data_IF_384074854932
#
_entry.id   IF_384074854932
#
_cell.length_a   1.000
_cell.length_b   1.000
_cell.length_c   1.000
_cell.angle_alpha   90.00
_cell.angle_beta   90.00
_cell.angle_gamma   90.00
#
_symmetry.space_group_name_H-M   'P 1'
#
loop_
_entity.id
_entity.type
_entity.pdbx_description
1 polymer ?
2 non-polymer ?
3 non-polymer ?
4 non-polymer ?
5 water ?
#
# COMPACT_ATOMS: atom_id res chain seq x y z
N UNK A 5 -8.54 18.60 -0.75
CA UNK A 5 -8.39 17.11 -0.84
C UNK A 5 -8.77 16.44 0.46
N UNK A 6 -9.43 15.28 0.36
CA UNK A 6 -9.88 14.54 1.53
C UNK A 6 -9.60 13.03 1.40
N UNK A 7 -9.58 12.32 2.52
CA UNK A 7 -9.31 10.89 2.48
C UNK A 7 -10.41 10.09 1.72
N UNK A 8 -11.65 10.56 1.79
CA UNK A 8 -12.76 9.95 1.08
C UNK A 8 -12.54 9.90 -0.40
N UNK A 9 -11.76 10.87 -0.93
CA UNK A 9 -11.47 10.88 -2.36
C UNK A 9 -10.65 9.67 -2.84
N UNK A 10 -10.03 8.94 -1.91
CA UNK A 10 -9.27 7.75 -2.30
C UNK A 10 -10.13 6.48 -2.32
N UNK A 11 -11.41 6.57 -1.96
CA UNK A 11 -12.24 5.38 -1.88
C UNK A 11 -12.49 4.76 -3.24
N UNK A 12 -12.63 3.44 -3.22
CA UNK A 12 -13.03 2.68 -4.38
C UNK A 12 -12.18 1.45 -4.61
N UNK A 13 -12.52 0.73 -5.68
CA UNK A 13 -11.72 -0.33 -6.24
C UNK A 13 -10.83 0.22 -7.33
N UNK A 14 -9.54 -0.05 -7.21
CA UNK A 14 -8.51 0.46 -8.09
C UNK A 14 -7.72 -0.72 -8.65
N UNK A 15 -7.37 -0.65 -9.93
CA UNK A 15 -6.61 -1.71 -10.59
C UNK A 15 -5.25 -1.19 -11.01
N UNK A 16 -4.23 -1.99 -10.76
CA UNK A 16 -2.87 -1.61 -11.08
C UNK A 16 -2.68 -1.51 -12.60
N UNK A 17 -2.16 -0.38 -13.09
CA UNK A 17 -1.89 -0.18 -14.51
C UNK A 17 -0.44 0.12 -14.84
N UNK A 18 0.36 0.56 -13.87
CA UNK A 18 1.80 0.77 -14.10
C UNK A 18 2.61 0.61 -12.81
N UNK A 19 3.83 0.09 -12.94
CA UNK A 19 4.71 -0.06 -11.79
C UNK A 19 6.15 0.23 -12.17
N UNK A 20 6.85 0.95 -11.27
CA UNK A 20 8.28 1.19 -11.38
C UNK A 20 8.93 1.04 -10.01
N UNK A 21 10.07 0.34 -9.96
CA UNK A 21 10.81 0.20 -8.72
C UNK A 21 10.34 -0.80 -7.70
N UNK A 22 9.26 -1.55 -7.99
CA UNK A 22 8.67 -2.40 -6.95
C UNK A 22 9.58 -3.60 -6.63
N UNK A 23 10.17 -4.24 -7.64
CA UNK A 23 11.10 -5.31 -7.35
C UNK A 23 12.29 -4.77 -6.54
N UNK A 24 12.80 -3.58 -6.89
CA UNK A 24 13.91 -3.03 -6.13
C UNK A 24 13.52 -2.76 -4.65
N UNK A 25 12.31 -2.27 -4.44
CA UNK A 25 11.80 -2.07 -3.07
C UNK A 25 11.72 -3.39 -2.31
N UNK A 26 11.21 -4.43 -2.97
CA UNK A 26 11.17 -5.78 -2.34
C UNK A 26 12.56 -6.31 -2.00
N UNK A 27 13.51 -6.06 -2.88
CA UNK A 27 14.92 -6.46 -2.62
C UNK A 27 15.51 -5.72 -1.45
N UNK A 28 15.17 -4.44 -1.30
CA UNK A 28 15.66 -3.64 -0.15
C UNK A 28 15.11 -4.22 1.16
N UNK A 29 13.85 -4.67 1.14
CA UNK A 29 13.23 -5.32 2.29
C UNK A 29 13.86 -6.71 2.55
N UNK A 30 14.52 -7.30 1.54
CA UNK A 30 15.08 -8.62 1.62
C UNK A 30 14.02 -9.72 1.43
N UNK A 31 12.93 -9.41 0.75
CA UNK A 31 11.86 -10.36 0.43
C UNK A 31 12.48 -11.43 -0.47
N UNK A 32 12.17 -12.70 -0.18
CA UNK A 32 12.73 -13.83 -0.92
C UNK A 32 12.17 -13.97 -2.32
N UNK A 33 12.88 -14.74 -3.16
CA UNK A 33 12.58 -14.80 -4.58
C UNK A 33 11.17 -15.29 -4.87
N UNK A 34 10.63 -16.21 -4.09
CA UNK A 34 9.29 -16.72 -4.40
C UNK A 34 8.26 -15.60 -4.29
N UNK A 35 8.33 -14.83 -3.22
CA UNK A 35 7.43 -13.70 -3.03
C UNK A 35 7.74 -12.56 -4.04
N UNK A 36 9.01 -12.33 -4.39
CA UNK A 36 9.34 -11.29 -5.38
C UNK A 36 8.78 -11.61 -6.75
N UNK A 37 8.85 -12.89 -7.15
CA UNK A 37 8.27 -13.29 -8.44
C UNK A 37 6.77 -13.04 -8.43
N UNK A 38 6.11 -13.37 -7.32
CA UNK A 38 4.69 -13.13 -7.21
C UNK A 38 4.39 -11.62 -7.35
N UNK A 39 5.19 -10.78 -6.69
CA UNK A 39 5.00 -9.32 -6.76
C UNK A 39 5.32 -8.67 -8.09
N UNK A 40 6.31 -9.21 -8.79
CA UNK A 40 6.66 -8.69 -10.08
C UNK A 40 5.56 -8.97 -11.08
N UNK A 41 4.84 -10.08 -10.91
CA UNK A 41 3.90 -10.51 -11.95
C UNK A 41 2.42 -10.23 -11.61
N UNK A 42 2.07 -10.15 -10.33
CA UNK A 42 0.69 -9.86 -9.91
C UNK A 42 0.20 -8.46 -10.39
N UNK A 43 -1.07 -8.35 -10.72
CA UNK A 43 -1.68 -7.06 -11.05
C UNK A 43 -2.89 -6.91 -10.10
N UNK A 44 -2.63 -6.64 -8.82
CA UNK A 44 -3.70 -6.56 -7.82
C UNK A 44 -4.68 -5.42 -7.99
N UNK A 45 -5.86 -5.65 -7.44
CA UNK A 45 -6.74 -4.57 -7.13
C UNK A 45 -6.52 -4.13 -5.71
N UNK A 46 -6.66 -2.83 -5.49
CA UNK A 46 -6.62 -2.18 -4.17
C UNK A 46 -8.05 -1.69 -3.93
N UNK A 47 -8.64 -1.98 -2.77
CA UNK A 47 -9.96 -1.49 -2.42
C UNK A 47 -9.85 -0.70 -1.13
N UNK A 48 -10.12 0.59 -1.21
CA UNK A 48 -9.98 1.52 -0.11
C UNK A 48 -11.36 1.99 0.33
N UNK A 49 -11.63 1.88 1.63
CA UNK A 49 -12.88 2.38 2.19
C UNK A 49 -12.56 3.15 3.46
N UNK A 50 -13.37 4.16 3.75
CA UNK A 50 -13.22 4.89 4.98
C UNK A 50 -14.55 5.26 5.56
N UNK A 51 -14.55 5.62 6.82
CA UNK A 51 -15.75 6.06 7.53
C UNK A 51 -15.22 6.92 8.67
N UNK A 52 -15.21 8.23 8.44
CA UNK A 52 -14.59 9.19 9.37
C UNK A 52 -13.09 8.98 9.47
N UNK A 53 -12.64 8.64 10.66
CA UNK A 53 -11.24 8.32 10.88
C UNK A 53 -10.95 6.82 10.67
N UNK A 54 -11.96 6.02 10.37
CA UNK A 54 -11.71 4.57 10.18
C UNK A 54 -11.37 4.31 8.72
N UNK A 55 -10.33 3.52 8.49
CA UNK A 55 -9.81 3.20 7.15
C UNK A 55 -9.62 1.70 7.02
N UNK A 56 -10.02 1.13 5.88
CA UNK A 56 -9.66 -0.23 5.49
C UNK A 56 -8.98 -0.21 4.12
N UNK A 57 -7.89 -0.95 3.95
CA UNK A 57 -7.30 -1.17 2.63
C UNK A 57 -7.15 -2.67 2.38
N UNK A 58 -7.81 -3.18 1.34
CA UNK A 58 -7.76 -4.55 0.92
C UNK A 58 -7.04 -4.68 -0.40
N UNK A 59 -6.28 -5.77 -0.56
CA UNK A 59 -5.57 -6.12 -1.79
C UNK A 59 -6.06 -7.51 -2.30
N UNK A 60 -6.34 -7.64 -3.59
CA UNK A 60 -6.87 -8.89 -4.25
C UNK A 60 -6.20 -9.21 -5.52
N UNK A 61 -5.74 -10.46 -5.65
CA UNK A 61 -5.18 -11.01 -6.90
C UNK A 61 -5.13 -12.51 -6.74
N UNK A 62 -5.01 -13.28 -7.81
CA UNK A 62 -4.83 -14.74 -7.65
C UNK A 62 -3.54 -15.07 -6.89
N UNK A 63 -2.46 -14.31 -7.07
CA UNK A 63 -1.25 -14.57 -6.28
C UNK A 63 -1.23 -14.11 -4.76
N UNK A 64 -1.91 -13.04 -4.30
CA UNK A 64 -2.24 -12.90 -2.83
C UNK A 64 -3.34 -11.88 -2.54
N UNK A 65 -3.86 -11.99 -1.31
CA UNK A 65 -5.11 -11.36 -0.86
C UNK A 65 -5.21 -10.87 0.61
N UNK A 66 -4.60 -9.74 0.91
CA UNK A 66 -4.48 -9.19 2.26
C UNK A 66 -5.38 -7.98 2.61
N UNK A 67 -5.55 -7.67 3.89
CA UNK A 67 -6.39 -6.56 4.32
C UNK A 67 -5.99 -6.04 5.69
N UNK A 68 -5.99 -4.74 5.90
CA UNK A 68 -5.88 -4.15 7.22
C UNK A 68 -6.90 -3.05 7.44
N UNK A 69 -7.21 -2.80 8.71
CA UNK A 69 -8.10 -1.75 9.15
C UNK A 69 -7.45 -0.98 10.28
N UNK A 70 -7.71 0.33 10.33
CA UNK A 70 -7.16 1.16 11.39
C UNK A 70 -7.98 2.41 11.60
N UNK A 71 -7.61 3.14 12.66
CA UNK A 71 -8.12 4.48 12.89
C UNK A 71 -6.99 5.46 12.58
N UNK A 72 -7.28 6.47 11.77
CA UNK A 72 -6.24 7.43 11.44
C UNK A 72 -5.61 8.02 12.73
N UNK A 73 -4.29 8.04 12.78
CA UNK A 73 -3.55 8.57 13.91
C UNK A 73 -3.20 7.56 14.99
N UNK A 74 -3.75 6.37 14.93
CA UNK A 74 -3.54 5.35 15.97
C UNK A 74 -2.49 4.32 15.56
N UNK A 75 -1.51 4.06 16.43
CA UNK A 75 -0.53 3.01 16.18
C UNK A 75 -1.25 1.64 16.24
N UNK A 76 -0.87 0.75 15.33
CA UNK A 76 -1.49 -0.59 15.30
C UNK A 76 -0.51 -1.63 14.75
N UNK A 77 -0.76 -2.90 15.08
CA UNK A 77 0.02 -4.01 14.53
C UNK A 77 -0.49 -4.40 13.16
N UNK A 78 0.36 -4.17 12.16
CA UNK A 78 0.05 -4.56 10.80
C UNK A 78 0.86 -5.79 10.40
N UNK A 79 0.21 -6.87 9.93
CA UNK A 79 0.91 -7.98 9.36
C UNK A 79 0.96 -7.70 7.84
N UNK A 80 2.18 -7.62 7.31
CA UNK A 80 2.38 -7.28 5.92
C UNK A 80 2.35 -8.56 5.05
N UNK A 81 2.24 -8.42 3.72
CA UNK A 81 2.20 -9.62 2.83
C UNK A 81 3.44 -10.50 2.93
N UNK A 82 4.60 -9.84 3.04
CA UNK A 82 5.87 -10.51 3.21
C UNK A 82 6.08 -11.06 4.62
N UNK A 83 5.14 -10.80 5.54
CA UNK A 83 5.13 -11.47 6.85
C UNK A 83 5.76 -10.71 8.00
N UNK A 84 6.08 -9.43 7.81
CA UNK A 84 6.49 -8.60 8.93
C UNK A 84 5.28 -8.28 9.80
N UNK A 85 5.54 -8.04 11.08
CA UNK A 85 4.55 -7.52 11.97
C UNK A 85 5.10 -6.15 12.40
N UNK A 86 4.54 -5.13 11.80
CA UNK A 86 5.05 -3.76 11.98
C UNK A 86 4.17 -2.97 12.93
N UNK A 87 4.74 -1.96 13.56
CA UNK A 87 3.96 -0.91 14.18
C UNK A 87 3.71 0.14 13.12
N UNK A 88 2.45 0.34 12.75
CA UNK A 88 2.06 1.22 11.65
C UNK A 88 1.19 2.34 12.19
N UNK A 89 1.30 3.52 11.56
CA UNK A 89 0.33 4.61 11.74
C UNK A 89 -0.03 5.14 10.37
N UNK A 90 -1.32 5.36 10.14
CA UNK A 90 -1.80 6.06 8.94
C UNK A 90 -2.42 7.40 9.28
N UNK A 91 -2.05 8.41 8.49
CA UNK A 91 -2.57 9.76 8.64
C UNK A 91 -2.87 10.32 7.25
N UNK A 92 -3.85 11.20 7.15
CA UNK A 92 -4.10 11.95 5.92
C UNK A 92 -3.60 13.36 6.17
N UNK A 93 -2.54 13.70 5.44
CA UNK A 93 -1.76 14.92 5.73
C UNK A 93 -1.39 15.55 4.41
N UNK A 94 -1.62 16.85 4.26
CA UNK A 94 -1.20 17.56 3.04
C UNK A 94 -1.62 16.86 1.75
N UNK A 95 -2.89 16.42 1.74
CA UNK A 95 -3.50 15.75 0.58
C UNK A 95 -2.99 14.35 0.21
N UNK A 96 -2.31 13.66 1.15
CA UNK A 96 -1.83 12.32 0.93
C UNK A 96 -2.17 11.47 2.14
N UNK A 97 -2.57 10.23 1.86
CA UNK A 97 -2.61 9.22 2.92
C UNK A 97 -1.18 8.73 3.11
N UNK A 98 -0.67 8.84 4.33
CA UNK A 98 0.71 8.44 4.65
C UNK A 98 0.69 7.27 5.64
N UNK A 99 1.29 6.16 5.25
CA UNK A 99 1.34 4.92 6.04
C UNK A 99 2.82 4.66 6.44
N UNK A 100 3.10 4.80 7.73
CA UNK A 100 4.48 4.70 8.28
C UNK A 100 4.57 3.42 9.04
N UNK A 101 5.53 2.58 8.62
CA UNK A 101 5.78 1.22 9.19
C UNK A 101 7.13 1.18 9.90
N UNK A 102 7.14 0.66 11.11
CA UNK A 102 8.35 0.47 11.91
C UNK A 102 8.41 -0.99 12.41
N UNK A 103 9.58 -1.62 12.28
CA UNK A 103 9.81 -2.94 12.81
C UNK A 103 11.31 -3.17 12.93
N UNK A 104 11.76 -3.81 14.00
CA UNK A 104 13.15 -4.29 14.15
C UNK A 104 14.19 -3.19 13.84
N UNK A 105 13.90 -1.96 14.26
CA UNK A 105 14.80 -0.82 14.04
C UNK A 105 14.78 -0.25 12.62
N UNK A 106 13.92 -0.79 11.76
CA UNK A 106 13.78 -0.34 10.39
C UNK A 106 12.47 0.49 10.22
N UNK A 107 12.37 1.17 9.09
CA UNK A 107 11.21 1.97 8.76
C UNK A 107 10.95 2.00 7.25
N UNK A 108 9.68 2.04 6.87
CA UNK A 108 9.30 2.27 5.52
C UNK A 108 8.02 3.05 5.49
N UNK A 109 7.86 3.86 4.44
CA UNK A 109 6.68 4.70 4.23
C UNK A 109 6.04 4.38 2.90
N UNK A 110 4.70 4.31 2.91
CA UNK A 110 3.87 4.19 1.73
C UNK A 110 2.92 5.39 1.70
N UNK A 111 2.88 6.11 0.57
CA UNK A 111 1.94 7.21 0.40
C UNK A 111 0.93 6.83 -0.68
N UNK A 112 -0.27 7.40 -0.58
CA UNK A 112 -1.31 7.17 -1.58
C UNK A 112 -2.01 8.53 -1.82
N UNK A 113 -2.13 8.91 -3.10
CA UNK A 113 -2.65 10.22 -3.53
C UNK A 113 -3.56 10.07 -4.74
N UNK A 114 -4.50 11.00 -4.87
CA UNK A 114 -5.35 11.11 -6.07
C UNK A 114 -4.68 12.16 -6.97
N UNK A 115 -4.33 11.76 -8.18
CA UNK A 115 -3.78 12.70 -9.19
C UNK A 115 -4.40 12.42 -10.56
N UNK A 116 -5.07 13.42 -11.12
CA UNK A 116 -5.73 13.31 -12.44
C UNK A 116 -6.61 12.05 -12.52
N UNK A 117 -7.36 11.78 -11.46
CA UNK A 117 -8.30 10.67 -11.47
C UNK A 117 -7.69 9.31 -11.17
N UNK A 118 -6.37 9.25 -11.04
CA UNK A 118 -5.65 8.00 -10.79
C UNK A 118 -5.15 7.95 -9.35
N UNK A 119 -4.98 6.74 -8.84
CA UNK A 119 -4.41 6.58 -7.49
C UNK A 119 -2.92 6.30 -7.67
N UNK A 120 -2.08 7.15 -7.05
CA UNK A 120 -0.64 7.04 -7.15
C UNK A 120 -0.12 6.55 -5.79
N UNK A 121 0.51 5.39 -5.81
CA UNK A 121 1.02 4.76 -4.61
C UNK A 121 2.55 4.78 -4.67
N UNK A 122 3.17 5.34 -3.67
CA UNK A 122 4.62 5.48 -3.66
C UNK A 122 5.18 4.89 -2.40
N UNK A 123 6.22 4.08 -2.54
CA UNK A 123 6.85 3.41 -1.40
C UNK A 123 8.30 3.80 -1.28
N UNK A 124 8.82 3.76 -0.06
CA UNK A 124 10.26 4.00 0.14
C UNK A 124 10.78 3.25 1.38
N UNK A 125 11.97 2.67 1.25
CA UNK A 125 12.75 2.20 2.39
C UNK A 125 14.19 2.56 2.09
N UNK A 126 14.83 3.31 2.99
CA UNK A 126 16.27 3.59 2.85
C UNK A 126 16.61 4.10 1.46
N UNK A 127 15.82 5.06 1.00
CA UNK A 127 16.00 5.72 -0.29
C UNK A 127 15.70 4.88 -1.52
N UNK A 128 15.27 3.63 -1.33
CA UNK A 128 14.86 2.76 -2.48
C UNK A 128 13.35 2.97 -2.64
N UNK A 129 12.93 3.41 -3.82
CA UNK A 129 11.58 3.86 -4.08
C UNK A 129 10.82 3.01 -5.10
N UNK A 130 9.51 3.10 -5.01
CA UNK A 130 8.65 2.59 -6.03
C UNK A 130 7.49 3.58 -6.29
N UNK A 131 6.92 3.52 -7.49
CA UNK A 131 5.75 4.29 -7.87
C UNK A 131 4.82 3.34 -8.64
N UNK A 132 3.58 3.21 -8.14
CA UNK A 132 2.60 2.34 -8.72
C UNK A 132 1.33 3.15 -8.97
N UNK A 133 0.81 3.03 -10.17
CA UNK A 133 -0.37 3.80 -10.60
C UNK A 133 -1.55 2.86 -10.83
N UNK A 134 -2.69 3.27 -10.26
CA UNK A 134 -3.93 2.53 -10.38
C UNK A 134 -5.03 3.36 -11.02
N UNK A 135 -5.91 2.69 -11.76
CA UNK A 135 -7.09 3.35 -12.31
C UNK A 135 -8.36 2.76 -11.71
N UNK A 136 -9.38 3.60 -11.60
CA UNK A 136 -10.64 3.23 -10.93
C UNK A 136 -11.38 2.14 -11.72
N UNK A 137 -11.85 1.11 -11.02
CA UNK A 137 -12.70 0.07 -11.60
C UNK A 137 -14.13 0.43 -11.28
N UNK A 138 -14.90 0.79 -12.29
CA UNK A 138 -16.29 1.17 -12.02
C UNK A 138 -17.21 0.77 -13.18
#
# INVERSE_FOLDING_TARGET
GSHMATVQQLEGRWRLVDSKGFDEYMKELGVGIALRKMGAMAKPDCIITCDGKNLTIKTESTLKTTQFSCTLGEKFEETTADGRKTQTVCNFTDGALVQHQEWDGKESTITRKLKDGKLVVECVMNNVTCTRIYEKVE
#
